data_IF_774140486334
#
_entry.id   IF_774140486334
#
_cell.length_a   1.000
_cell.length_b   1.000
_cell.length_c   1.000
_cell.angle_alpha   90.00
_cell.angle_beta   90.00
_cell.angle_gamma   90.00
#
_symmetry.space_group_name_H-M   'P 1'
#
loop_
_entity.id
_entity.type
_entity.pdbx_description
1 polymer ?
#
# COMPACT_ATOMS: atom_id res chain seq x y z
N UNK A 1 11.71 -24.95 -27.63
CA UNK A 1 11.69 -23.63 -26.81
C UNK A 1 10.65 -22.72 -27.55
N UNK A 2 9.65 -22.16 -27.31
CA UNK A 2 8.77 -21.66 -27.87
C UNK A 2 8.94 -20.71 -27.45
N UNK A 3 8.89 -19.32 -28.38
CA UNK A 3 8.79 -17.69 -28.31
C UNK A 3 7.16 -17.83 -27.94
N UNK A 4 6.67 -17.17 -27.04
CA UNK A 4 5.65 -16.38 -26.88
C UNK A 4 4.95 -15.15 -27.34
N UNK A 5 3.45 -14.97 -27.46
CA UNK A 5 3.11 -13.95 -27.75
C UNK A 5 3.48 -12.59 -27.21
N UNK A 6 3.82 -12.52 -25.91
CA UNK A 6 4.33 -11.67 -25.29
C UNK A 6 5.90 -11.26 -25.67
N UNK A 7 6.55 -12.54 -25.80
CA UNK A 7 7.93 -12.13 -26.25
C UNK A 7 7.85 -11.50 -27.74
N UNK A 8 6.98 -12.03 -28.75
CA UNK A 8 7.08 -11.37 -29.93
C UNK A 8 6.36 -10.03 -29.88
N UNK A 9 5.64 -9.46 -28.80
CA UNK A 9 5.06 -8.01 -28.58
C UNK A 9 6.49 -7.46 -27.80
N UNK A 10 6.73 -7.77 -26.90
CA UNK A 10 7.90 -6.95 -26.47
C UNK A 10 9.05 -6.71 -27.16
N UNK A 11 9.37 -7.66 -28.59
CA UNK A 11 10.14 -7.58 -29.95
C UNK A 11 9.76 -6.52 -30.41
N UNK A 12 8.68 -6.38 -30.80
CA UNK A 12 8.18 -5.47 -31.69
C UNK A 12 8.22 -4.15 -30.92
N UNK A 13 7.65 -3.87 -29.76
CA UNK A 13 7.75 -2.66 -29.06
C UNK A 13 9.31 -2.17 -28.92
N UNK A 14 10.10 -3.21 -28.41
CA UNK A 14 11.53 -2.85 -28.57
C UNK A 14 12.22 -2.42 -30.19
N UNK A 15 11.77 -3.02 -30.99
CA UNK A 15 12.60 -2.59 -32.04
C UNK A 15 12.02 -1.72 -32.96
N UNK A 16 10.32 -1.58 -32.83
CA UNK A 16 9.74 -0.56 -33.38
C UNK A 16 8.72 0.14 -33.01
N UNK A 17 8.62 0.37 -31.44
CA UNK A 17 7.71 1.04 -30.51
C UNK A 17 8.47 2.01 -30.19
N UNK A 18 9.72 2.32 -30.53
CA UNK A 18 10.58 3.38 -30.44
C UNK A 18 10.14 4.93 -30.57
N UNK A 19 9.45 5.72 -30.12
CA UNK A 19 9.39 7.22 -30.51
C UNK A 19 10.21 7.69 -30.93
N UNK A 20 10.64 8.14 -31.83
CA UNK A 20 11.86 8.85 -32.64
C UNK A 20 11.97 10.15 -31.73
N UNK A 21 12.96 11.03 -32.12
CA UNK A 21 12.91 12.29 -32.36
C UNK A 21 12.32 12.82 -33.26
N UNK A 22 12.08 12.33 -33.89
CA UNK A 22 11.27 12.95 -35.98
C UNK A 22 9.68 13.05 -35.14
N UNK A 23 9.31 12.13 -34.26
CA UNK A 23 7.98 11.93 -33.97
C UNK A 23 7.88 13.34 -32.72
N UNK A 24 8.86 13.12 -31.78
CA UNK A 24 8.52 14.08 -30.99
C UNK A 24 8.49 15.96 -31.66
N UNK A 25 9.53 15.66 -32.70
CA UNK A 25 9.40 17.84 -32.76
C UNK A 25 7.72 17.52 -33.94
N UNK A 26 7.64 16.23 -34.60
CA UNK A 26 6.33 16.41 -35.49
C UNK A 26 4.61 16.76 -34.23
N UNK A 27 5.01 16.01 -33.16
CA UNK A 27 4.01 15.90 -32.00
C UNK A 27 4.07 17.52 -31.34
N UNK A 28 5.62 18.52 -31.29
CA UNK A 28 5.42 19.53 -31.19
C UNK A 28 4.99 20.79 -32.35
N UNK A 29 4.77 19.91 -33.18
CA UNK A 29 4.73 21.24 -34.06
C UNK A 29 2.99 21.02 -33.95
N UNK A 30 2.35 19.60 -34.09
CA UNK A 30 1.06 19.38 -34.05
C UNK A 30 0.17 20.06 -32.59
N UNK A 31 1.11 19.89 -31.59
CA UNK A 31 0.58 20.99 -30.54
C UNK A 31 0.40 22.48 -30.40
N UNK A 32 1.62 23.19 -31.11
CA UNK A 32 1.62 24.59 -31.59
C UNK A 32 0.45 24.59 -32.69
N UNK A 33 -0.31 23.83 -33.32
CA UNK A 33 -1.10 24.09 -34.51
C UNK A 33 -1.85 25.47 -33.65
N UNK A 34 -2.48 26.50 -34.76
CA UNK A 34 -3.98 27.32 -34.03
C UNK A 34 -5.24 26.60 -33.76
N UNK A 35 -5.84 27.33 -33.15
CA UNK A 35 -7.21 26.78 -32.74
C UNK A 35 -8.15 26.92 -34.22
N UNK A 36 -8.65 25.73 -34.70
CA UNK A 36 -9.89 25.87 -35.20
C UNK A 36 -11.24 26.27 -35.11
N UNK A 37 -11.53 28.01 -35.14
CA UNK A 37 -12.78 28.50 -35.40
C UNK A 37 -13.87 27.60 -35.66
N UNK A 38 -13.84 26.95 -37.27
CA UNK A 38 -14.64 26.08 -37.50
C UNK A 38 -15.05 24.92 -36.67
N UNK A 39 -14.62 24.68 -35.60
CA UNK A 39 -14.85 23.07 -35.18
C UNK A 39 -15.10 23.26 -33.57
N UNK A 40 -15.67 22.52 -33.03
CA UNK A 40 -15.71 22.45 -31.43
C UNK A 40 -14.33 22.97 -30.91
N UNK A 41 -14.50 23.80 -29.51
CA UNK A 41 -13.13 23.85 -28.80
C UNK A 41 -12.60 22.69 -27.93
N UNK A 42 -13.29 21.94 -27.82
CA UNK A 42 -13.36 20.29 -27.68
C UNK A 42 -11.98 19.46 -28.32
N UNK A 43 -12.43 19.78 -29.66
CA UNK A 43 -11.45 19.19 -30.59
C UNK A 43 -9.62 19.89 -30.63
N UNK A 44 -9.67 20.85 -29.88
CA UNK A 44 -8.33 20.93 -29.61
C UNK A 44 -8.08 20.80 -28.18
N UNK A 45 -8.87 20.86 -27.47
CA UNK A 45 -8.84 19.87 -26.16
C UNK A 45 -7.81 18.18 -26.24
N UNK A 46 -8.86 17.60 -27.24
CA UNK A 46 -8.08 16.21 -27.34
C UNK A 46 -7.15 16.01 -28.16
N UNK A 47 -6.29 17.17 -28.82
CA UNK A 47 -5.43 17.23 -29.58
C UNK A 47 -4.08 17.77 -28.64
N UNK A 48 -4.60 18.71 -27.97
CA UNK A 48 -3.31 18.81 -26.86
C UNK A 48 -3.27 17.61 -25.83
N UNK A 49 -4.49 17.15 -25.60
CA UNK A 49 -4.51 15.39 -24.66
C UNK A 49 -3.62 14.53 -25.27
N UNK A 50 -3.65 14.54 -26.57
CA UNK A 50 -3.28 13.35 -27.45
C UNK A 50 -1.49 13.60 -27.51
N UNK A 51 -1.55 15.24 -27.80
CA UNK A 51 0.05 15.35 -27.95
C UNK A 51 0.62 15.22 -26.20
N UNK A 52 0.26 15.61 -25.45
CA UNK A 52 0.80 15.71 -24.03
C UNK A 52 0.73 13.87 -23.47
N UNK A 53 0.46 12.96 -23.44
CA UNK A 53 0.06 11.47 -23.57
C UNK A 53 1.29 11.10 -24.69
N UNK A 54 1.26 11.74 -26.01
CA UNK A 54 2.22 11.06 -26.63
C UNK A 54 4.21 11.43 -26.59
N UNK A 55 4.01 12.66 -25.82
CA UNK A 55 5.13 13.23 -25.21
C UNK A 55 5.76 12.59 -23.88
N UNK A 56 4.35 12.19 -23.03
CA UNK A 56 4.77 11.38 -21.60
C UNK A 56 5.64 9.88 -22.37
N UNK A 57 4.87 9.05 -22.96
CA UNK A 57 5.36 7.83 -23.70
C UNK A 57 6.53 8.16 -24.31
N UNK A 58 6.56 9.13 -25.03
CA UNK A 58 8.02 9.51 -25.69
C UNK A 58 9.27 9.63 -24.27
N UNK A 59 8.85 9.32 -23.33
CA UNK A 59 9.94 9.93 -22.22
C UNK A 59 10.35 11.34 -21.83
N UNK A 60 9.41 12.05 -22.87
CA UNK A 60 9.77 13.71 -22.72
C UNK A 60 8.53 14.55 -22.13
N UNK A 61 8.38 14.07 -21.01
CA UNK A 61 6.82 14.79 -20.66
C UNK A 61 6.50 15.90 -20.59
N UNK A 62 5.82 16.94 -21.08
CA UNK A 62 5.74 18.17 -21.22
C UNK A 62 5.35 18.88 -19.77
N UNK A 63 5.79 20.18 -19.52
CA UNK A 63 5.52 20.88 -17.78
C UNK A 63 4.38 20.65 -18.10
N UNK A 64 3.43 21.09 -17.03
CA UNK A 64 1.89 21.84 -16.92
C UNK A 64 2.12 23.09 -17.14
N UNK A 65 3.35 24.33 -16.56
CA UNK A 65 3.06 25.31 -16.95
C UNK A 65 3.16 25.44 -18.33
N UNK A 66 4.34 24.89 -18.79
CA UNK A 66 4.58 25.08 -20.50
C UNK A 66 2.81 24.97 -21.66
N UNK A 67 2.33 23.87 -21.15
CA UNK A 67 1.22 23.62 -21.88
C UNK A 67 -0.19 24.60 -21.25
N UNK A 68 0.01 25.21 -20.29
CA UNK A 68 -1.01 26.36 -19.83
C UNK A 68 -0.80 27.64 -20.79
N UNK A 69 0.86 28.03 -20.56
CA UNK A 69 1.15 29.12 -21.44
C UNK A 69 0.81 29.33 -22.58
N UNK A 70 0.86 27.83 -23.38
CA UNK A 70 0.47 27.57 -24.61
C UNK A 70 -0.52 27.66 -25.37
N UNK A 71 -1.48 27.00 -24.51
CA UNK A 71 -2.92 26.90 -24.56
C UNK A 71 -3.47 28.16 -24.75
N UNK A 72 -3.16 28.90 -23.78
CA UNK A 72 -3.68 30.63 -23.23
C UNK A 72 -3.44 31.31 -24.59
N UNK A 73 -1.99 31.08 -24.88
CA UNK A 73 -1.28 31.74 -26.20
C UNK A 73 -2.33 31.59 -27.52
N UNK A 74 -2.50 30.54 -27.65
CA UNK A 74 -3.30 30.06 -28.74
C UNK A 74 -4.82 30.67 -28.88
N UNK A 75 -5.34 30.57 -27.54
CA UNK A 75 -6.77 31.33 -27.28
C UNK A 75 -6.73 32.50 -27.93
N UNK A 76 -6.04 33.70 -27.19
CA UNK A 76 -5.65 35.21 -27.36
C UNK A 76 -5.49 35.19 -29.14
N UNK A 77 -4.97 34.13 -29.70
CA UNK A 77 -4.34 34.28 -30.46
C UNK A 77 -6.03 34.28 -31.68
N UNK A 78 -6.94 33.79 -31.05
CA UNK A 78 -8.16 33.86 -31.95
C UNK A 78 -8.96 35.36 -31.81
N UNK A 79 -8.99 35.98 -30.63
CA UNK A 79 -9.75 37.15 -30.25
C UNK A 79 -11.47 36.79 -29.97
N UNK A 80 -11.62 35.41 -29.88
CA UNK A 80 -13.20 35.52 -29.62
C UNK A 80 -13.37 35.06 -28.69
N UNK A 81 -12.65 34.55 -27.57
CA UNK A 81 -12.73 34.35 -26.10
C UNK A 81 -12.29 35.14 -25.13
N UNK A 82 -12.21 36.80 -25.38
CA UNK A 82 -11.63 37.83 -24.93
C UNK A 82 -12.36 38.08 -23.56
N UNK A 83 -13.59 37.82 -23.17
CA UNK A 83 -13.82 37.64 -21.58
C UNK A 83 -13.23 36.72 -20.66
N UNK A 84 -13.89 35.48 -21.12
CA UNK A 84 -12.78 34.10 -20.61
C UNK A 84 -11.34 34.37 -20.45
N UNK A 85 -10.60 34.90 -21.64
CA UNK A 85 -9.49 35.54 -21.27
C UNK A 85 -8.39 36.36 -20.32
N UNK A 86 -9.23 37.70 -19.89
CA UNK A 86 -9.59 38.20 -19.14
C UNK A 86 -9.62 37.83 -17.59
N UNK A 87 -10.60 36.79 -17.40
CA UNK A 87 -11.40 36.08 -16.27
C UNK A 87 -10.40 35.00 -16.23
N UNK A 88 -9.85 34.19 -17.09
CA UNK A 88 -8.54 32.80 -16.60
C UNK A 88 -7.06 34.11 -16.35
N UNK A 89 -6.43 35.03 -17.01
CA UNK A 89 -6.00 35.88 -16.50
C UNK A 89 -5.89 36.46 -14.90
N UNK A 90 -7.37 36.69 -14.15
CA UNK A 90 -7.36 36.95 -12.87
C UNK A 90 -7.08 35.84 -11.93
N UNK A 91 -6.86 34.06 -12.36
CA UNK A 91 -7.35 33.43 -11.44
C UNK A 91 -6.09 33.01 -10.97
N UNK A 92 -6.27 32.40 -9.57
CA UNK A 92 -4.79 32.27 -8.54
C UNK A 92 -3.98 31.08 -9.25
N UNK A 93 -2.64 30.59 -9.15
CA UNK A 93 -1.72 29.99 -9.19
C UNK A 93 -2.12 28.45 -9.28
N UNK A 94 -2.99 28.53 -8.24
CA UNK A 94 -3.59 27.35 -7.70
C UNK A 94 -4.91 26.28 -8.41
N UNK A 95 -5.45 28.13 -9.15
CA UNK A 95 -6.76 27.68 -10.28
C UNK A 95 -6.45 27.70 -11.29
N UNK A 96 -5.04 27.55 -11.64
CA UNK A 96 -4.46 27.60 -12.98
C UNK A 96 -4.64 26.05 -13.39
N UNK A 97 -5.25 25.34 -13.31
CA UNK A 97 -5.28 23.87 -13.96
C UNK A 97 -5.92 23.91 -15.30
N UNK A 98 -5.02 22.49 -15.91
CA UNK A 98 -5.57 22.23 -17.05
C UNK A 98 -7.34 21.70 -17.48
N UNK A 99 -7.91 21.28 -16.45
CA UNK A 99 -9.13 21.28 -15.77
C UNK A 99 -10.18 22.26 -15.92
N UNK A 100 -9.24 23.20 -14.92
CA UNK A 100 -10.47 24.72 -15.30
C UNK A 100 -9.96 25.47 -16.32
N UNK A 101 -9.09 25.22 -16.97
CA UNK A 101 -9.15 25.84 -18.75
C UNK A 101 -9.90 25.45 -19.03
N UNK A 102 -10.10 23.50 -19.38
CA UNK A 102 -11.00 23.30 -20.17
C UNK A 102 -12.18 23.80 -20.16
N UNK A 103 -12.58 23.95 -18.84
CA UNK A 103 -14.31 23.98 -18.49
C UNK A 103 -14.40 25.60 -18.81
N UNK A 104 -13.64 26.54 -18.45
CA UNK A 104 -13.92 27.78 -18.47
C UNK A 104 -14.08 28.12 -19.83
N UNK A 105 -13.02 27.72 -20.69
CA UNK A 105 -13.36 27.79 -22.58
C UNK A 105 -14.19 27.36 -22.87
N UNK A 106 -15.01 26.40 -23.01
CA UNK A 106 -16.10 25.39 -23.15
C UNK A 106 -17.22 26.48 -22.87
N UNK A 107 -17.63 26.51 -22.11
CA UNK A 107 -18.58 27.10 -21.35
C UNK A 107 -18.70 28.53 -22.11
N UNK A 108 -17.57 29.20 -22.49
CA UNK A 108 -17.19 30.58 -23.29
C UNK A 108 -17.68 30.29 -24.60
N UNK A 109 -17.18 29.33 -24.75
CA UNK A 109 -17.76 28.67 -26.15
C UNK A 109 -18.97 27.97 -26.34
N UNK A 110 -19.54 27.83 -25.39
CA UNK A 110 -21.00 27.46 -25.40
C UNK A 110 -22.08 29.03 -25.60
N UNK A 111 -21.39 29.75 -24.89
CA UNK A 111 -21.91 31.13 -24.70
C UNK A 111 -21.72 31.85 -26.06
N UNK A 112 -20.76 32.03 -26.35
CA UNK A 112 -20.32 32.45 -27.93
C UNK A 112 -21.34 31.82 -29.30
N UNK A 113 -21.75 30.72 -28.54
CA UNK A 113 -22.49 30.19 -30.11
C UNK A 113 -23.93 30.13 -29.92
N UNK A 114 -23.98 30.32 -28.69
CA UNK A 114 -25.83 30.77 -28.10
C UNK A 114 -25.71 32.48 -28.63
N UNK A 115 -24.84 33.47 -28.10
CA UNK A 115 -24.85 34.74 -28.45
C UNK A 115 -24.77 34.64 -29.86
N UNK A 116 -24.01 34.18 -30.78
CA UNK A 116 -24.19 33.85 -32.37
C UNK A 116 -25.79 33.73 -32.89
N UNK A 117 -26.33 32.98 -32.36
CA UNK A 117 -28.09 32.63 -32.48
C UNK A 117 -28.55 33.34 -32.79
N UNK A 118 -28.40 34.13 -31.11
CA UNK A 118 -29.98 35.02 -30.65
C UNK A 118 -29.70 36.43 -31.71
N UNK A 119 -28.57 36.91 -32.62
CA UNK A 119 -28.02 37.99 -33.13
C UNK A 119 -28.27 37.23 -34.56
N UNK A 120 -28.53 36.16 -35.36
CA UNK A 120 -28.91 35.62 -36.53
C UNK A 120 -30.29 35.92 -36.22
N UNK A 121 -31.17 35.43 -34.94
CA UNK A 121 -32.36 35.20 -35.25
C UNK A 121 -32.66 36.89 -34.94
N UNK A 122 -32.19 37.82 -34.75
CA UNK A 122 -32.91 39.06 -34.70
C UNK A 122 -32.77 39.81 -35.78
N UNK A 123 -31.86 38.98 -36.73
CA UNK A 123 -32.02 39.72 -37.98
C UNK A 123 -32.50 39.67 -39.30
N UNK A 124 -33.69 38.51 -39.03
CA UNK A 124 -34.92 38.29 -39.59
C UNK A 124 -34.67 37.38 -41.24
N UNK A 125 -33.67 36.76 -40.77
CA UNK A 125 -33.33 36.22 -41.89
C UNK A 125 -33.56 34.37 -42.41
N UNK A 126 -34.64 34.20 -41.17
CA UNK A 126 -35.17 32.84 -41.42
C UNK A 126 -36.29 32.29 -41.10
N UNK A 127 -37.25 33.17 -41.62
CA UNK A 127 -38.53 33.09 -41.27
C UNK A 127 -39.24 31.75 -42.17
N UNK A 128 -38.53 31.75 -43.56
CA UNK A 128 -39.08 30.60 -44.40
C UNK A 128 -38.87 29.18 -44.92
N UNK A 129 -38.13 28.84 -43.49
CA UNK A 129 -38.04 27.21 -43.37
C UNK A 129 -37.96 26.46 -42.48
N UNK A 130 -37.94 27.28 -41.57
CA UNK A 130 -37.96 27.17 -40.06
C UNK A 130 -38.12 25.86 -39.31
N UNK A 131 -38.91 24.80 -39.61
CA UNK A 131 -38.86 23.67 -38.90
C UNK A 131 -37.41 22.43 -38.87
N UNK A 132 -36.75 22.58 -39.86
CA UNK A 132 -35.61 21.77 -39.98
C UNK A 132 -34.71 22.46 -39.42
N UNK A 133 -34.29 23.35 -39.86
CA UNK A 133 -33.23 24.56 -39.16
C UNK A 133 -32.92 24.76 -37.37
N UNK A 134 -33.81 24.58 -37.15
CA UNK A 134 -34.13 24.35 -35.84
C UNK A 134 -33.32 23.43 -34.97
N UNK A 135 -33.67 22.51 -35.35
CA UNK A 135 -34.09 20.85 -34.87
C UNK A 135 -32.29 20.09 -35.33
N UNK A 136 -31.43 20.57 -36.20
CA UNK A 136 -30.64 20.23 -36.90
C UNK A 136 -29.34 21.12 -35.91
N UNK A 137 -29.56 22.21 -35.47
CA UNK A 137 -28.75 22.47 -34.73
C UNK A 137 -28.22 22.63 -33.87
N UNK A 138 -30.14 22.04 -32.70
CA UNK A 138 -30.00 21.84 -31.28
C UNK A 138 -29.28 20.24 -30.84
N UNK A 139 -29.37 19.56 -32.07
CA UNK A 139 -28.51 18.12 -32.00
C UNK A 139 -26.91 18.40 -32.27
N UNK A 140 -26.66 19.50 -33.30
CA UNK A 140 -25.18 19.81 -32.82
C UNK A 140 -24.62 20.53 -31.46
N UNK A 141 -25.45 21.83 -30.90
CA UNK A 141 -25.39 21.90 -29.59
C UNK A 141 -25.34 20.75 -28.63
N UNK A 142 -26.36 19.91 -28.75
CA UNK A 142 -26.53 18.70 -27.47
C UNK A 142 -24.66 17.65 -27.89
N UNK A 143 -24.82 17.44 -29.18
CA UNK A 143 -23.66 17.02 -29.52
C UNK A 143 -22.12 17.88 -28.93
N UNK A 144 -21.80 19.12 -28.83
CA UNK A 144 -20.97 19.94 -28.28
C UNK A 144 -21.02 19.76 -26.72
N UNK A 145 -22.12 19.89 -26.08
CA UNK A 145 -22.43 19.36 -24.94
C UNK A 145 -21.75 18.09 -24.56
N UNK A 146 -22.24 17.33 -25.32
CA UNK A 146 -21.83 15.88 -24.95
C UNK A 146 -20.15 15.40 -24.82
N UNK A 147 -20.06 15.89 -25.86
CA UNK A 147 -18.08 16.01 -26.20
C UNK A 147 -17.49 16.82 -25.17
N UNK A 148 -17.93 17.75 -24.65
CA UNK A 148 -17.80 18.72 -23.30
C UNK A 148 -17.58 17.52 -22.19
N UNK A 149 -18.75 17.27 -21.47
CA UNK A 149 -18.98 15.95 -20.92
C UNK A 149 -18.07 14.78 -20.65
N UNK A 150 -17.69 14.29 -22.46
CA UNK A 150 -17.03 13.03 -22.30
C UNK A 150 -15.50 13.42 -21.84
N UNK A 151 -14.95 14.71 -22.64
CA UNK A 151 -13.74 15.24 -22.07
C UNK A 151 -13.33 15.22 -20.39
N UNK A 152 -14.44 16.30 -20.40
CA UNK A 152 -14.67 16.51 -18.22
C UNK A 152 -14.62 14.82 -17.43
N UNK A 153 -15.50 13.89 -18.46
CA UNK A 153 -15.48 12.45 -17.27
C UNK A 153 -14.04 11.80 -17.95
N UNK A 154 -13.23 11.92 -18.64
CA UNK A 154 -12.55 11.20 -18.81
C UNK A 154 -10.74 11.88 -17.94
N UNK A 155 -11.01 13.39 -17.67
CA UNK A 155 -10.17 13.51 -16.50
C UNK A 155 -10.49 13.41 -15.38
N UNK A 156 -11.41 13.21 -14.73
CA UNK A 156 -11.95 12.75 -13.44
C UNK A 156 -11.55 11.44 -13.21
N UNK A 157 -12.17 10.73 -14.57
CA UNK A 157 -11.35 9.09 -14.31
C UNK A 157 -10.14 8.85 -13.94
N UNK A 158 -9.10 9.37 -14.64
CA UNK A 158 -7.95 9.80 -14.92
C UNK A 158 -6.99 10.69 -13.32
N UNK A 159 -8.10 11.25 -12.83
CA UNK A 159 -7.63 11.86 -11.17
C UNK A 159 -8.07 10.46 -9.98
N UNK A 160 -9.36 10.02 -10.68
CA UNK A 160 -9.35 8.74 -9.61
C UNK A 160 -8.03 8.04 -9.49
N UNK A 161 -8.28 7.71 -10.58
CA UNK A 161 -7.12 6.26 -11.00
C UNK A 161 -5.82 6.97 -10.27
N UNK A 162 -5.18 8.06 -10.55
CA UNK A 162 -4.15 8.31 -10.15
C UNK A 162 -3.87 8.40 -8.64
N UNK A 163 -5.35 9.19 -7.62
CA UNK A 163 -5.75 8.90 -6.42
C UNK A 163 -5.62 7.41 -5.86
N UNK A 164 -6.69 6.39 -6.22
CA UNK A 164 -6.50 4.97 -6.26
C UNK A 164 -5.25 4.56 -6.05
N UNK A 165 -3.78 5.03 -6.82
CA UNK A 165 -2.22 4.75 -6.82
C UNK A 165 -2.02 4.98 -5.77
N UNK A 166 -2.15 6.49 -5.33
CA UNK A 166 -1.64 6.98 -4.20
C UNK A 166 -1.78 5.79 -2.89
N UNK A 167 -3.28 6.17 -2.96
CA UNK A 167 -3.83 5.32 -1.70
C UNK A 167 -3.71 3.43 -1.65
N UNK A 168 -2.99 3.16 -2.63
CA UNK A 168 -2.68 1.69 -2.76
C UNK A 168 -1.02 1.41 -2.28
N UNK A 169 -0.55 2.47 -2.83
CA UNK A 169 1.15 2.73 -2.51
C UNK A 169 1.26 2.65 -1.01
N UNK A 170 0.16 3.88 -0.39
CA UNK A 170 0.34 4.02 0.83
C UNK A 170 -0.08 2.95 1.62
N UNK A 171 -1.09 2.16 0.89
CA UNK A 171 -1.87 1.08 2.29
C UNK A 171 -0.74 -0.07 1.91
N UNK A 172 0.36 -0.33 0.98
CA UNK A 172 1.39 -0.93 0.65
C UNK A 172 3.24 -0.50 1.79
N UNK A 173 2.86 0.49 2.07
CA UNK A 173 4.01 1.04 2.74
C UNK A 173 3.63 0.72 4.52
N UNK A 174 2.09 1.38 4.87
CA UNK A 174 1.62 0.77 5.79
C UNK A 174 2.00 -0.41 6.43
N UNK A 175 1.47 -1.52 5.29
CA UNK A 175 1.36 -2.66 5.83
C UNK A 175 3.06 -3.48 5.70
N UNK A 176 4.16 -2.75 5.23
CA UNK A 176 5.59 -2.98 5.72
C UNK A 176 5.65 -2.29 7.21
N UNK A 177 5.08 -1.15 7.51
CA UNK A 177 5.46 -0.77 8.59
C UNK A 177 5.03 -1.45 9.70
N UNK A 178 3.63 -1.87 9.55
CA UNK A 178 2.97 -2.87 10.83
C UNK A 178 3.76 -4.75 10.77
N UNK A 179 4.33 -4.83 9.35
CA UNK A 179 5.23 -5.79 9.78
C UNK A 179 6.71 -5.56 10.49
N UNK A 180 6.99 -4.77 10.43
CA UNK A 180 8.32 -4.63 10.59
C UNK A 180 8.08 -4.66 12.89
N UNK A 181 7.36 -3.46 12.97
CA UNK A 181 6.89 -3.34 14.21
C UNK A 181 6.13 -4.86 14.97
N UNK A 182 5.62 -5.30 13.84
CA UNK A 182 5.21 -6.80 14.43
C UNK A 182 6.65 -7.62 14.79
N UNK A 183 7.55 -7.51 14.01
CA UNK A 183 8.71 -8.39 13.78
C UNK A 183 9.42 -7.98 15.39
N UNK A 184 9.75 -6.60 15.48
CA UNK A 184 9.91 -5.79 17.02
C UNK A 184 9.45 -6.36 17.88
N UNK A 185 8.26 -6.51 17.88
CA UNK A 185 7.13 -7.01 19.62
C UNK A 185 7.89 -8.10 19.97
N UNK A 186 7.74 -8.95 18.81
CA UNK A 186 7.89 -10.19 18.71
C UNK A 186 9.69 -10.53 19.71
N UNK A 187 10.82 -9.70 18.90
CA UNK A 187 12.00 -9.86 19.78
C UNK A 187 12.18 -9.06 20.84
N UNK A 188 11.45 -8.30 21.57
CA UNK A 188 10.97 -7.64 22.86
C UNK A 188 10.89 -8.77 23.48
N UNK A 189 9.40 -9.59 23.24
CA UNK A 189 9.15 -10.42 23.74
C UNK A 189 10.19 -11.52 24.17
N UNK A 190 10.93 -12.14 23.34
CA UNK A 190 12.28 -12.63 23.37
C UNK A 190 12.87 -12.59 24.18
N UNK A 191 13.23 -11.17 24.18
CA UNK A 191 14.33 -10.71 25.44
C UNK A 191 13.95 -10.75 26.78
N UNK A 192 12.48 -10.16 26.74
CA UNK A 192 11.46 -10.39 28.25
C UNK A 192 11.98 -11.20 28.77
N UNK A 193 11.07 -12.87 28.05
CA UNK A 193 11.44 -14.28 27.98
C UNK A 193 12.51 -14.70 28.68
N UNK A 194 14.05 -14.28 27.63
CA UNK A 194 15.15 -14.46 28.70
C UNK A 194 15.51 -13.83 29.78
N UNK A 195 15.16 -12.38 29.72
CA UNK A 195 15.89 -11.67 31.62
C UNK A 195 14.61 -12.46 32.18
N UNK A 196 13.38 -12.70 32.29
CA UNK A 196 12.64 -13.42 33.13
C UNK A 196 12.98 -15.22 33.60
N UNK A 197 14.25 -15.62 33.16
CA UNK A 197 14.26 -16.67 33.57
C UNK A 197 15.51 -16.83 34.63
N UNK A 198 14.45 -17.35 35.63
CA UNK A 198 15.14 -17.33 36.94
C UNK A 198 16.65 -17.70 36.54
N UNK A 199 17.90 -17.00 37.26
CA UNK A 199 19.09 -18.18 37.14
C UNK A 199 18.72 -19.32 38.06
N UNK A 200 18.49 -20.46 37.41
CA UNK A 200 19.12 -21.65 37.85
C UNK A 200 20.32 -22.08 37.96
N UNK A 201 21.52 -21.87 39.22
CA UNK A 201 22.39 -22.43 40.31
C UNK A 201 22.03 -23.64 39.73
N UNK A 202 22.31 -24.49 38.80
CA UNK A 202 21.95 -26.12 38.25
C UNK A 202 23.21 -26.69 39.36
N UNK A 203 22.76 -26.75 40.75
CA UNK A 203 23.63 -27.95 41.06
C UNK A 203 22.79 -29.12 40.73
N UNK A 204 23.72 -30.40 40.87
CA UNK A 204 22.87 -31.15 39.80
C UNK A 204 21.79 -31.96 40.99
N UNK A 205 20.36 -31.62 40.56
CA UNK A 205 19.60 -31.99 42.08
C UNK A 205 18.36 -32.86 41.43
N UNK A 206 18.43 -34.01 41.83
CA UNK A 206 17.46 -34.93 40.89
C UNK A 206 15.90 -34.02 41.55
N UNK A 207 15.01 -34.25 39.94
CA UNK A 207 13.88 -33.81 39.86
C UNK A 207 12.36 -34.24 40.39
N UNK A 208 12.88 -33.87 42.16
CA UNK A 208 11.55 -34.77 42.97
C UNK A 208 11.43 -33.79 43.72
N UNK A 209 9.99 -34.06 44.04
CA UNK A 209 8.90 -32.68 44.94
C UNK A 209 9.52 -32.52 46.68
N UNK A 210 8.70 -32.06 46.89
CA UNK A 210 9.07 -31.25 48.21
C UNK A 210 8.81 -31.89 49.42
N UNK A 211 7.76 -33.21 49.12
CA UNK A 211 7.48 -34.03 50.16
C UNK A 211 8.20 -35.48 49.98
N UNK A 212 8.65 -35.39 48.22
CA UNK A 212 9.83 -37.14 48.18
C UNK A 212 11.35 -36.44 48.56
N UNK A 213 11.47 -34.95 48.61
CA UNK A 213 12.71 -34.65 48.48
C UNK A 213 12.67 -34.70 50.41
N UNK A 214 11.54 -34.66 51.21
CA UNK A 214 11.67 -34.69 53.12
C UNK A 214 12.17 -35.76 53.03
N UNK A 215 11.04 -37.25 52.35
CA UNK A 215 11.29 -38.29 52.64
C UNK A 215 12.83 -38.98 52.13
N UNK A 216 13.13 -38.74 51.30
CA UNK A 216 14.43 -38.90 50.77
C UNK A 216 15.88 -38.75 52.01
N UNK A 217 15.49 -37.29 52.49
CA UNK A 217 16.35 -36.94 53.68
C UNK A 217 16.22 -37.43 54.89
N UNK A 218 14.85 -38.05 55.30
CA UNK A 218 14.45 -38.54 56.28
C UNK A 218 15.30 -40.66 56.29
N UNK A 219 14.86 -40.77 55.31
CA UNK A 219 15.52 -42.40 54.96
C UNK A 219 17.13 -42.13 54.94
N UNK A 220 17.78 -41.33 54.06
CA UNK A 220 19.09 -41.24 54.87
C UNK A 220 19.71 -40.89 56.42
N UNK A 221 18.96 -41.28 57.43
CA UNK A 221 19.06 -40.87 58.54
C UNK A 221 19.58 -42.38 59.16
N UNK A 222 19.24 -43.49 58.07
CA UNK A 222 19.10 -45.12 58.56
C UNK A 222 20.05 -45.14 57.81
N UNK A 223 21.29 -46.47 58.67
CA UNK A 223 22.06 -47.11 57.73
C UNK A 223 21.37 -48.45 56.82
N UNK A 224 21.79 -48.20 55.55
CA UNK A 224 21.30 -49.35 54.78
C UNK A 224 21.71 -50.21 54.86
N UNK A 225 22.90 -50.46 55.23
CA UNK A 225 23.50 -51.66 55.59
C UNK A 225 23.68 -51.86 57.49
N UNK A 226 22.89 -51.34 57.99
CA UNK A 226 22.68 -50.96 59.47
C UNK A 226 22.01 -52.17 59.87
N UNK A 227 21.99 -53.16 61.20
CA UNK A 227 21.26 -54.13 61.69
C UNK A 227 21.53 -54.11 63.40
N UNK A 228 20.74 -54.33 63.97
CA UNK A 228 20.79 -54.13 65.24
C UNK A 228 19.85 -55.81 65.61
N UNK A 229 19.99 -56.71 66.47
CA UNK A 229 19.22 -57.98 67.21
C UNK A 229 18.13 -57.35 67.40
N UNK A 230 18.32 -55.95 68.57
CA UNK A 230 16.80 -55.47 69.52
C UNK A 230 15.99 -54.88 68.35
N UNK A 231 16.66 -53.83 67.45
CA UNK A 231 15.77 -52.93 66.46
C UNK A 231 15.32 -53.61 65.55
N UNK A 232 16.30 -54.17 64.82
CA UNK A 232 16.33 -54.80 62.94
C UNK A 232 17.37 -54.01 62.04
N UNK A 233 16.33 -53.89 61.10
CA UNK A 233 16.91 -53.37 60.01
C UNK A 233 17.10 -52.10 59.95
N UNK A 234 15.53 -50.73 60.75
CA UNK A 234 16.03 -49.55 60.99
C UNK A 234 16.18 -49.08 61.37
N UNK A 235 17.83 -48.85 61.79
CA UNK A 235 19.13 -48.52 62.46
C UNK A 235 19.87 -47.56 62.25
N UNK A 236 20.36 -46.53 62.80
CA UNK A 236 20.74 -44.84 62.05
C UNK A 236 22.36 -45.56 61.91
N UNK A 237 22.94 -44.42 61.44
CA UNK A 237 24.52 -44.51 61.08
C UNK A 237 25.42 -45.23 61.89
N UNK A 238 25.26 -45.07 63.45
CA UNK A 238 25.63 -45.39 64.47
C UNK A 238 25.19 -46.72 65.25
N UNK A 239 24.22 -47.04 64.60
CA UNK A 239 23.40 -47.82 65.43
C UNK A 239 23.73 -49.37 64.96
N UNK A 240 24.45 -50.44 65.87
CA UNK A 240 24.90 -52.17 65.25
C UNK A 240 24.32 -52.33 66.78
N UNK A 241 24.15 -54.02 66.17
CA UNK A 241 24.34 -54.89 67.40
C UNK A 241 24.94 -54.41 68.67
N UNK A 242 25.97 -54.43 68.49
CA UNK A 242 27.77 -54.13 69.33
C UNK A 242 27.01 -52.94 70.09
N UNK A 243 27.03 -51.81 69.29
CA UNK A 243 26.78 -50.10 70.01
C UNK A 243 25.25 -50.06 70.33
N UNK A 244 24.44 -51.13 70.66
CA UNK A 244 23.17 -50.67 71.10
C UNK A 244 23.04 -50.79 72.33
N UNK A 245 22.13 -49.56 73.09
CA UNK A 245 22.23 -48.91 74.29
C UNK A 245 20.76 -49.31 74.72
N UNK A 246 19.98 -49.79 73.77
CA UNK A 246 18.32 -50.61 74.54
C UNK A 246 18.64 -51.54 73.69
N UNK A 247 19.46 -52.87 74.53
CA UNK A 247 19.41 -54.46 74.31
C UNK A 247 18.12 -54.79 75.13
N UNK A 248 17.60 -55.35 74.25
CA UNK A 248 16.31 -56.46 74.43
C UNK A 248 16.72 -57.77 75.07
N UNK A 249 16.48 -58.65 75.86
CA UNK A 249 16.72 -59.71 76.52
C UNK A 249 16.94 -60.84 76.01
N UNK A 250 18.50 -61.53 75.96
CA UNK A 250 19.02 -62.21 74.87
C UNK A 250 20.04 -61.67 73.47
N UNK A 251 19.67 -60.39 73.94
CA UNK A 251 20.36 -59.70 72.23
C UNK A 251 21.83 -60.20 72.04
N UNK A 252 21.85 -60.52 71.40
CA UNK A 252 23.51 -61.09 70.24
C UNK A 252 24.20 -59.75 69.86
N UNK A 253 25.01 -59.35 70.64
CA UNK A 253 26.26 -58.31 70.36
C UNK A 253 26.75 -58.56 69.23
N UNK A 254 27.05 -59.11 68.26
CA UNK A 254 27.79 -60.11 66.85
C UNK A 254 26.55 -60.43 66.02
N UNK A 255 25.65 -60.25 66.09
CA UNK A 255 24.22 -59.75 65.24
C UNK A 255 24.62 -59.20 64.15
N UNK A 256 24.80 -59.43 62.71
CA UNK A 256 25.05 -58.78 61.80
C UNK A 256 23.72 -58.64 60.88
N UNK A 257 23.57 -58.02 59.67
CA UNK A 257 22.66 -57.91 58.62
C UNK A 257 22.57 -59.09 57.72
N UNK A 258 24.23 -59.44 57.80
CA UNK A 258 24.05 -60.55 56.77
C UNK A 258 24.02 -61.99 57.71
N UNK A 259 23.99 -61.70 59.30
CA UNK A 259 23.65 -62.91 59.83
C UNK A 259 22.92 -62.85 61.49
N UNK A 260 21.57 -62.41 61.32
CA UNK A 260 20.99 -62.02 62.05
C UNK A 260 21.00 -62.61 63.53
N UNK A 261 21.64 -63.70 63.86
CA UNK A 261 21.54 -64.48 65.18
C UNK A 261 19.95 -64.49 65.50
N UNK A 262 19.18 -65.23 64.75
CA UNK A 262 17.72 -65.43 65.25
C UNK A 262 16.84 -64.36 65.57
N UNK A 263 17.29 -62.99 65.68
CA UNK A 263 16.61 -61.78 65.67
C UNK A 263 15.86 -60.98 64.64
#
# INVERSE_FOLDING_TARGET
>A
MGFTTRDLLDHLMDRYGKITATDLKENAKRMNEPINTGLPITKYFERIGDCVQFADVGKTPCKHERILQMVYLAVLKTVLYGDAGKEWRNKSDADCTWTNFKTTFADEYHDLKLQQRLTMGQAGFHEANDARGEEVVEIEEALDQLAIAETVDRDVVASLTASIKQLTDANRMLTYQVKALTDTNQLLTKQIEQQNQPAVTQLPGDGLNTKQRRQKRFERRFNTNGYCWSHGVRVTNNHNSKNCDNRRSGHQEEATRSNTMGG
#
